data_IF_773401286782
#
_entry.id   IF_773401286782
#
_cell.length_a   1.000
_cell.length_b   1.000
_cell.length_c   1.000
_cell.angle_alpha   90.00
_cell.angle_beta   90.00
_cell.angle_gamma   90.00
#
_symmetry.space_group_name_H-M   'P 1'
#
loop_
_entity.id
_entity.type
_entity.pdbx_description
1 polymer ?
#
# COMPACT_ATOMS: atom_id res chain seq x y z
N UNK A 1 20.69 52.06 -60.69
CA UNK A 1 19.47 52.42 -61.26
C UNK A 1 19.02 50.85 -61.20
N UNK A 2 18.00 50.38 -61.09
CA UNK A 2 17.24 50.73 -59.51
C UNK A 2 16.07 50.15 -59.46
N UNK A 3 15.44 50.23 -57.89
CA UNK A 3 14.40 49.75 -57.45
C UNK A 3 13.74 48.67 -57.18
N UNK A 4 13.00 47.95 -55.90
CA UNK A 4 12.12 47.34 -55.85
C UNK A 4 10.75 47.36 -56.16
N UNK A 5 9.91 46.29 -56.89
CA UNK A 5 8.65 46.55 -56.02
C UNK A 5 7.99 44.72 -54.88
N UNK A 6 8.11 44.82 -54.19
CA UNK A 6 6.42 44.84 -53.53
C UNK A 6 5.33 43.71 -54.50
N UNK A 7 5.27 43.21 -54.01
CA UNK A 7 3.37 42.67 -53.76
C UNK A 7 2.93 41.58 -52.64
N UNK A 8 2.05 42.79 -51.85
CA UNK A 8 1.38 41.80 -50.79
C UNK A 8 0.49 40.97 -50.92
N UNK A 9 0.11 39.99 -50.44
CA UNK A 9 -1.53 39.79 -50.38
C UNK A 9 -1.43 38.40 -49.25
N UNK A 10 -2.36 38.52 -48.06
CA UNK A 10 -3.34 37.91 -47.43
C UNK A 10 -2.97 36.69 -47.26
N UNK A 11 -2.62 35.87 -45.62
CA UNK A 11 -4.01 36.02 -44.42
C UNK A 11 -4.62 35.01 -44.19
N UNK A 12 -4.13 34.12 -43.73
CA UNK A 12 -4.77 33.22 -42.44
C UNK A 12 -4.07 32.82 -41.18
N UNK A 13 -3.81 33.77 -39.98
CA UNK A 13 -3.73 33.32 -38.89
C UNK A 13 -4.42 32.43 -38.33
N UNK A 14 -4.63 30.80 -38.26
CA UNK A 14 -5.49 30.30 -37.50
C UNK A 14 -5.18 30.57 -35.92
N UNK A 15 -6.13 31.30 -35.55
CA UNK A 15 -6.11 31.64 -33.69
C UNK A 15 -6.35 30.19 -33.22
N UNK A 16 -4.94 29.68 -32.57
CA UNK A 16 -5.45 29.03 -31.66
C UNK A 16 -6.68 29.35 -30.62
N UNK A 17 -7.73 28.62 -30.39
CA UNK A 17 -8.43 29.85 -29.18
C UNK A 17 -8.04 28.49 -28.25
N UNK A 18 -7.55 29.01 -26.93
CA UNK A 18 -7.79 27.69 -25.62
C UNK A 18 -8.72 28.10 -25.43
N UNK A 19 -9.25 26.43 -25.47
CA UNK A 19 -10.54 26.47 -24.64
C UNK A 19 -10.52 26.38 -23.36
N UNK A 20 -11.49 26.52 -22.34
CA UNK A 20 -11.55 27.14 -20.89
C UNK A 20 -10.79 25.86 -20.20
N UNK A 21 -9.95 26.17 -19.18
CA UNK A 21 -9.70 25.02 -18.39
C UNK A 21 -10.50 24.20 -18.28
N UNK A 22 -10.26 22.79 -18.02
CA UNK A 22 -10.86 21.75 -17.44
C UNK A 22 -11.17 21.46 -16.17
N UNK A 23 -12.68 21.38 -14.87
CA UNK A 23 -12.46 21.56 -13.76
C UNK A 23 -11.84 20.26 -13.32
N UNK A 24 -10.39 21.04 -11.95
CA UNK A 24 -9.54 20.15 -11.36
C UNK A 24 -10.75 18.92 -10.61
N UNK A 25 -11.13 18.23 -11.52
CA UNK A 25 -11.09 16.53 -10.09
C UNK A 25 -9.91 16.68 -9.73
N UNK A 26 -10.51 16.58 -7.91
CA UNK A 26 -9.30 16.32 -7.01
C UNK A 26 -8.75 14.85 -6.93
N UNK A 27 -7.73 14.90 -6.71
CA UNK A 27 -6.71 13.63 -7.04
C UNK A 27 -7.05 12.59 -5.69
N UNK A 28 -7.09 11.21 -5.62
CA UNK A 28 -6.66 10.29 -4.91
C UNK A 28 -5.77 9.76 -5.22
N UNK A 29 -4.11 10.08 -4.37
CA UNK A 29 -2.93 9.34 -4.77
C UNK A 29 -2.64 8.36 -4.32
N UNK A 30 -3.18 6.95 -4.78
CA UNK A 30 -2.02 5.56 -4.35
C UNK A 30 -1.51 4.99 -4.95
N UNK A 31 -0.11 4.95 -5.41
CA UNK A 31 1.00 4.48 -5.65
C UNK A 31 1.61 3.98 -4.79
N UNK A 32 1.35 3.17 -3.48
CA UNK A 32 2.76 1.51 -3.53
C UNK A 32 3.94 2.02 -3.26
N UNK A 33 4.24 1.16 -2.33
CA UNK A 33 5.47 0.69 -1.79
C UNK A 33 6.34 0.06 -2.72
N UNK A 34 6.85 0.50 -3.91
CA UNK A 34 7.81 0.24 -4.74
C UNK A 34 8.80 0.76 -4.99
N UNK A 35 9.05 2.31 -4.20
CA UNK A 35 9.56 3.14 -4.25
C UNK A 35 10.05 3.32 -2.99
N UNK A 36 10.71 2.03 -1.98
CA UNK A 36 11.89 2.14 -1.20
C UNK A 36 12.91 2.78 -2.18
N UNK A 37 13.85 3.98 -2.07
CA UNK A 37 14.36 4.33 -2.70
C UNK A 37 14.67 5.00 -4.21
N UNK A 38 13.79 5.92 -4.29
CA UNK A 38 14.40 7.00 -5.39
C UNK A 38 14.08 8.30 -5.59
N UNK A 39 14.35 8.92 -4.29
CA UNK A 39 13.84 10.09 -4.46
C UNK A 39 14.42 11.19 -3.28
N UNK A 40 15.82 11.06 -3.07
CA UNK A 40 16.57 12.01 -2.36
C UNK A 40 15.57 13.28 -3.02
N UNK A 41 14.81 14.35 -1.69
CA UNK A 41 15.04 15.86 -1.81
C UNK A 41 14.51 16.33 -0.51
N UNK A 42 15.10 17.19 -0.48
CA UNK A 42 15.22 18.12 0.97
C UNK A 42 14.12 18.05 1.72
N UNK A 43 13.84 18.04 2.84
CA UNK A 43 13.17 19.28 4.04
C UNK A 43 12.44 20.36 3.30
N UNK A 44 11.40 20.43 4.23
CA UNK A 44 10.17 21.58 4.77
C UNK A 44 9.27 20.99 5.03
N UNK A 45 9.11 22.12 6.27
CA UNK A 45 8.49 21.39 7.76
C UNK A 45 6.92 21.54 7.26
N UNK A 46 6.28 20.69 8.29
CA UNK A 46 4.59 20.83 7.70
C UNK A 46 4.28 19.78 9.80
N UNK A 47 4.42 20.21 10.61
CA UNK A 47 4.19 19.42 11.97
C UNK A 47 2.48 19.66 12.29
N UNK A 48 2.15 18.22 12.27
CA UNK A 48 0.39 18.16 12.08
C UNK A 48 0.63 17.35 13.29
N UNK A 49 0.77 18.14 14.22
CA UNK A 49 0.80 17.25 15.78
C UNK A 49 -0.27 15.88 15.57
N UNK A 50 0.28 14.93 16.53
CA UNK A 50 0.00 13.86 17.08
C UNK A 50 -0.50 14.98 18.40
N UNK A 51 -1.68 15.25 18.22
CA UNK A 51 -2.48 15.56 19.66
C UNK A 51 -3.03 14.64 20.66
N UNK A 52 -1.82 14.65 21.19
CA UNK A 52 -2.38 13.81 22.80
C UNK A 52 -3.14 14.66 23.36
N UNK A 53 -4.42 14.22 23.24
CA UNK A 53 -5.11 14.69 24.69
C UNK A 53 -6.51 14.35 24.35
N UNK A 54 -7.12 13.25 25.21
CA UNK A 54 -7.00 13.35 26.75
C UNK A 54 -8.47 11.78 26.86
N UNK A 55 -7.67 11.34 27.40
CA UNK A 55 -8.19 10.83 28.83
C UNK A 55 -7.52 9.55 29.45
N UNK A 56 -6.47 9.65 30.43
CA UNK A 56 -6.36 9.14 31.55
C UNK A 56 -7.59 8.07 32.41
N UNK A 57 -7.48 6.55 31.65
CA UNK A 57 -8.37 5.97 32.06
C UNK A 57 -8.34 4.66 32.17
N UNK A 58 -7.42 4.22 33.38
CA UNK A 58 -7.33 2.98 33.88
C UNK A 58 -6.14 1.72 33.44
N UNK A 59 -5.08 3.06 33.87
CA UNK A 59 -3.67 1.89 33.61
C UNK A 59 -4.31 0.63 35.21
N UNK A 60 -4.96 0.09 34.88
CA UNK A 60 -5.60 -1.33 35.92
C UNK A 60 -5.61 -2.64 35.78
N UNK A 61 -4.62 -3.32 35.22
CA UNK A 61 -4.53 -4.58 35.16
C UNK A 61 -5.44 -5.20 33.85
N UNK A 62 -4.49 -5.68 32.22
CA UNK A 62 -4.86 -6.09 31.35
C UNK A 62 -4.02 -7.16 31.44
N UNK A 63 -4.49 -8.34 31.39
CA UNK A 63 -3.72 -9.65 30.51
C UNK A 63 -2.56 -8.88 29.05
N UNK A 64 -1.73 -9.93 28.93
CA UNK A 64 -1.08 -9.80 28.03
C UNK A 64 -2.13 -9.44 26.63
N UNK A 65 -1.97 -8.33 25.54
CA UNK A 65 -2.69 -7.77 24.70
C UNK A 65 -2.62 -8.91 23.64
N UNK A 66 -1.29 -9.10 23.67
CA UNK A 66 -1.07 -9.80 22.22
C UNK A 66 -0.71 -11.64 22.96
N UNK A 67 -0.78 -12.37 22.40
CA UNK A 67 -0.88 -13.46 22.12
C UNK A 67 0.53 -14.86 21.57
N UNK A 68 1.18 -15.48 22.03
CA UNK A 68 2.38 -16.16 21.64
C UNK A 68 1.77 -17.51 21.25
N UNK A 69 2.05 -17.86 20.13
CA UNK A 69 1.89 -19.43 20.13
C UNK A 69 0.33 -19.90 20.05
N UNK A 70 -0.45 -19.16 19.57
CA UNK A 70 -2.06 -19.30 19.35
C UNK A 70 -1.94 -19.62 17.87
N UNK A 71 -2.96 -20.38 17.37
CA UNK A 71 -3.10 -20.91 15.91
C UNK A 71 -2.89 -19.80 14.74
N UNK A 72 -3.36 -18.20 15.17
CA UNK A 72 -2.47 -17.10 14.56
C UNK A 72 -1.35 -17.21 14.64
N UNK A 73 -1.21 -16.81 15.41
CA UNK A 73 0.59 -16.43 15.26
C UNK A 73 1.49 -18.10 14.57
N UNK A 74 1.16 -19.19 14.65
CA UNK A 74 1.56 -20.20 14.36
C UNK A 74 1.03 -20.25 12.75
N UNK A 75 0.08 -19.86 12.31
CA UNK A 75 -0.14 -19.96 10.87
C UNK A 75 0.73 -18.91 10.29
N UNK A 76 1.00 -17.10 10.84
CA UNK A 76 1.96 -16.10 10.67
C UNK A 76 3.14 -16.98 10.39
N UNK A 77 3.88 -17.41 11.98
CA UNK A 77 5.15 -18.22 11.71
C UNK A 77 5.63 -19.30 10.50
N UNK A 78 4.43 -19.93 10.21
CA UNK A 78 4.53 -20.80 8.94
C UNK A 78 4.93 -20.26 7.68
N UNK A 79 4.06 -19.39 7.76
CA UNK A 79 4.16 -18.52 6.40
C UNK A 79 5.33 -17.72 6.29
N UNK A 80 6.18 -17.09 7.45
CA UNK A 80 7.48 -16.02 7.53
C UNK A 80 8.66 -17.58 7.44
N UNK A 81 8.15 -18.55 8.07
CA UNK A 81 9.29 -19.70 7.78
C UNK A 81 9.12 -20.09 6.50
N UNK A 82 8.09 -20.41 5.62
CA UNK A 82 8.16 -21.04 4.44
C UNK A 82 8.13 -20.12 3.18
N UNK A 83 7.61 -19.06 3.47
CA UNK A 83 7.33 -17.92 2.29
C UNK A 83 8.43 -17.37 2.30
N UNK A 84 8.57 -16.40 3.44
CA UNK A 84 8.97 -15.04 3.65
C UNK A 84 10.84 -15.75 3.41
N UNK A 85 11.51 -16.55 4.46
CA UNK A 85 12.45 -16.96 4.68
C UNK A 85 12.43 -17.91 3.60
N UNK A 86 11.78 -19.15 3.07
CA UNK A 86 12.22 -19.77 2.22
C UNK A 86 12.32 -19.81 0.90
N UNK A 87 11.08 -18.29 0.42
CA UNK A 87 11.63 -18.29 -1.05
C UNK A 87 12.08 -17.03 -1.02
N UNK A 88 13.09 -16.38 0.06
CA UNK A 88 13.68 -15.36 0.40
C UNK A 88 13.64 -13.84 -0.60
N UNK A 89 11.99 -14.19 0.00
CA UNK A 89 11.10 -13.20 -0.80
C UNK A 89 11.84 -11.32 0.12
N UNK A 90 11.87 -11.69 1.36
CA UNK A 90 12.64 -10.29 2.17
C UNK A 90 13.66 -10.46 2.20
N UNK A 91 14.65 -9.60 2.36
CA UNK A 91 16.35 -9.64 2.19
C UNK A 91 16.75 -9.67 3.44
N UNK A 92 15.73 -8.78 4.70
CA UNK A 92 15.86 -8.83 6.13
C UNK A 92 15.95 -10.42 6.46
N UNK A 93 16.10 -11.61 5.65
CA UNK A 93 15.08 -13.12 6.57
C UNK A 93 15.82 -13.56 6.00
N UNK A 94 17.22 -13.36 6.09
CA UNK A 94 18.44 -14.33 4.62
C UNK A 94 19.64 -14.97 5.61
N UNK A 95 20.70 -14.59 6.65
CA UNK A 95 21.00 -15.59 7.17
C UNK A 95 20.22 -16.33 7.99
N UNK A 96 20.54 -17.60 8.48
CA UNK A 96 20.13 -19.10 9.03
C UNK A 96 19.65 -18.85 10.28
N UNK A 97 19.97 -17.51 11.12
CA UNK A 97 19.59 -17.42 12.27
C UNK A 97 18.36 -16.03 12.51
N UNK A 98 17.75 -15.48 11.37
CA UNK A 98 16.91 -14.78 11.19
C UNK A 98 15.64 -14.95 11.36
N UNK A 99 15.17 -16.49 11.30
CA UNK A 99 14.06 -16.56 12.09
C UNK A 99 13.86 -16.71 13.23
N UNK A 100 14.52 -17.00 13.86
CA UNK A 100 14.19 -16.53 15.73
C UNK A 100 14.63 -15.20 15.83
N UNK A 101 14.86 -14.46 14.98
CA UNK A 101 15.09 -12.75 15.30
C UNK A 101 13.64 -12.12 14.65
N UNK A 102 12.51 -12.88 14.16
CA UNK A 102 11.20 -12.62 13.92
C UNK A 102 10.25 -12.68 14.74
N UNK A 103 9.86 -12.36 15.92
CA UNK A 103 8.65 -12.38 16.70
C UNK A 103 7.17 -12.08 15.92
N UNK A 104 6.86 -13.55 16.51
CA UNK A 104 5.23 -13.49 15.95
C UNK A 104 3.95 -13.54 17.04
N UNK A 105 3.16 -12.61 16.66
CA UNK A 105 2.48 -12.35 17.97
C UNK A 105 1.00 -12.03 17.41
N UNK A 106 -0.21 -12.54 18.03
CA UNK A 106 -1.45 -12.01 17.79
C UNK A 106 -1.71 -10.94 18.43
N UNK A 107 -2.32 -10.05 18.01
CA UNK A 107 -3.14 -8.93 18.80
C UNK A 107 -4.46 -9.61 19.24
N UNK A 108 -4.88 -9.41 20.22
CA UNK A 108 -6.18 -10.21 20.87
C UNK A 108 -7.14 -8.95 21.16
N UNK A 109 -6.89 -7.68 20.33
CA UNK A 109 -7.63 -6.63 20.35
C UNK A 109 -8.55 -6.70 19.31
N UNK A 110 -10.03 -6.24 19.17
CA UNK A 110 -11.01 -6.30 18.45
C UNK A 110 -11.36 -5.00 17.92
N UNK A 111 -10.38 -4.23 17.73
CA UNK A 111 -10.97 -2.61 17.10
C UNK A 111 -9.54 -2.19 16.56
N UNK A 112 -9.19 -1.18 15.50
CA UNK A 112 -7.91 -0.63 15.03
C UNK A 112 -7.24 0.26 16.32
N UNK A 113 -7.89 0.66 16.91
CA UNK A 113 -7.42 1.13 17.90
C UNK A 113 -6.49 0.73 18.88
N UNK A 114 -7.09 -0.30 19.22
CA UNK A 114 -6.53 -1.87 20.35
C UNK A 114 -5.11 -2.24 19.59
N UNK A 115 -5.25 -2.09 18.41
CA UNK A 115 -4.05 -3.14 17.80
C UNK A 115 -3.16 -1.68 17.38
N UNK A 116 -3.48 -0.67 17.62
CA UNK A 116 -2.98 0.24 17.11
C UNK A 116 -1.61 0.55 18.77
N UNK A 117 -2.59 0.35 19.63
CA UNK A 117 -1.68 0.25 21.71
C UNK A 117 -0.68 -1.08 21.48
N UNK A 118 -1.35 -1.81 21.20
CA UNK A 118 -0.50 -3.39 20.65
C UNK A 118 0.93 -3.26 19.64
N UNK A 119 0.57 -2.31 18.68
CA UNK A 119 1.54 -2.32 18.12
C UNK A 119 2.77 -1.28 18.35
N UNK A 120 2.68 -0.35 19.20
CA UNK A 120 3.10 1.06 20.04
C UNK A 120 4.15 0.01 21.20
N UNK A 121 2.91 -1.00 21.83
CA UNK A 121 3.68 -1.87 22.68
C UNK A 121 4.96 -2.82 22.23
N UNK A 122 4.79 -3.39 21.30
CA UNK A 122 5.60 -3.99 20.49
C UNK A 122 7.00 -2.83 19.87
N UNK A 123 6.61 -2.42 19.22
CA UNK A 123 7.67 -1.57 19.20
C UNK A 123 8.59 -0.72 20.15
N UNK A 124 8.10 -0.62 20.98
CA UNK A 124 8.77 -0.49 22.60
C UNK A 124 9.58 -1.52 23.11
N UNK A 125 9.17 -2.56 22.62
CA UNK A 125 9.70 -4.01 23.45
C UNK A 125 10.77 -4.05 22.34
N UNK A 126 11.24 -3.67 21.34
CA UNK A 126 12.06 -4.27 19.87
C UNK A 126 13.54 -3.17 20.70
N UNK A 127 14.55 -3.92 20.64
CA UNK A 127 15.86 -3.48 21.17
C UNK A 127 16.42 -2.19 20.48
N UNK A 128 16.86 -1.09 20.85
CA UNK A 128 17.05 0.14 20.31
C UNK A 128 18.38 -0.12 19.03
N UNK A 129 19.30 -1.36 19.61
CA UNK A 129 20.15 -1.65 18.68
C UNK A 129 20.37 -2.77 17.69
N UNK A 130 21.16 -2.43 16.40
CA UNK A 130 20.27 -3.17 14.72
C UNK A 130 20.77 -4.15 15.40
N UNK A 131 21.53 -4.67 15.60
CA UNK A 131 22.84 -5.88 16.24
C UNK A 131 22.61 -6.42 17.75
N UNK A 132 20.66 -6.65 17.88
CA UNK A 132 20.97 -7.38 19.52
C UNK A 132 21.79 -8.77 19.71
N UNK A 133 21.87 -8.68 21.04
CA UNK A 133 22.76 -9.67 21.88
C UNK A 133 21.79 -11.15 20.89
N UNK A 134 22.93 -12.44 20.94
CA UNK A 134 22.51 -13.36 20.54
C UNK A 134 20.87 -13.97 21.26
N UNK A 135 19.78 -14.74 20.50
CA UNK A 135 18.58 -14.69 21.04
C UNK A 135 17.52 -13.86 20.85
N UNK A 136 17.42 -12.18 20.56
CA UNK A 136 16.84 -11.50 20.50
C UNK A 136 16.11 -11.11 19.54
N UNK A 137 14.76 -11.34 19.32
CA UNK A 137 13.91 -10.62 17.75
C UNK A 137 14.46 -9.37 17.57
N UNK A 138 14.68 -9.12 16.62
CA UNK A 138 14.83 -7.54 15.88
C UNK A 138 13.66 -6.77 15.32
N UNK A 139 12.61 -7.44 14.68
CA UNK A 139 11.63 -7.48 13.92
C UNK A 139 10.20 -8.21 15.08
N UNK A 140 8.96 -7.60 14.92
CA UNK A 140 7.79 -7.96 15.13
C UNK A 140 7.21 -8.04 14.26
N UNK A 141 6.18 -9.10 13.74
CA UNK A 141 5.49 -9.07 13.28
C UNK A 141 3.51 -9.33 13.84
N UNK A 142 3.29 -8.18 13.75
CA UNK A 142 1.96 -8.40 14.95
C UNK A 142 0.31 -8.69 13.74
N UNK A 143 0.21 -10.31 14.05
CA UNK A 143 -0.88 -10.45 13.09
C UNK A 143 -2.07 -10.45 13.75
N UNK A 144 -3.33 -9.68 13.34
CA UNK A 144 -4.50 -8.86 13.59
C UNK A 144 -5.73 -9.36 13.23
N UNK A 145 -6.15 -10.86 13.67
CA UNK A 145 -7.34 -11.61 13.00
C UNK A 145 -8.63 -10.77 13.63
N UNK A 146 -8.69 -10.41 14.47
CA UNK A 146 -10.07 -9.80 15.37
C UNK A 146 -10.29 -9.11 15.19
N UNK A 147 -10.16 -7.79 14.51
CA UNK A 147 -10.97 -6.72 13.75
C UNK A 147 -11.50 -7.05 12.58
N UNK A 148 -12.85 -7.25 12.69
CA UNK A 148 -13.58 -7.81 11.90
C UNK A 148 -13.94 -7.21 10.05
N UNK A 149 -13.48 -5.77 10.09
CA UNK A 149 -13.65 -5.06 9.30
C UNK A 149 -12.15 -5.44 8.29
N UNK A 150 -11.32 -6.09 8.99
CA UNK A 150 -9.96 -6.41 8.33
C UNK A 150 -10.09 -7.48 7.50
N UNK A 151 -11.27 -8.18 7.88
CA UNK A 151 -11.41 -9.42 6.50
C UNK A 151 -11.70 -8.73 5.31
N UNK A 152 -11.73 -7.51 5.15
CA UNK A 152 -12.19 -6.74 3.74
C UNK A 152 -10.66 -6.39 3.57
N UNK A 153 -9.97 -6.27 2.29
CA UNK A 153 -8.68 -5.62 2.22
C UNK A 153 -9.00 -4.46 2.37
N UNK A 154 -9.92 -3.44 1.59
CA UNK A 154 -9.95 -1.93 1.97
C UNK A 154 -10.15 -1.12 3.16
N UNK A 155 -10.46 -2.03 3.79
CA UNK A 155 -10.93 -1.18 5.39
C UNK A 155 -9.37 -1.72 6.04
N UNK A 156 -8.52 -2.76 5.91
CA UNK A 156 -7.30 -2.82 6.16
C UNK A 156 -6.56 -1.80 5.76
N UNK A 157 -6.61 -1.49 4.46
CA UNK A 157 -5.50 -0.70 3.61
C UNK A 157 -6.06 0.74 4.40
N UNK A 158 -7.16 1.16 3.94
CA UNK A 158 -7.82 2.40 4.87
C UNK A 158 -6.65 2.63 5.73
N UNK A 159 -7.09 1.83 7.48
CA UNK A 159 -6.44 2.02 8.03
C UNK A 159 -5.22 2.37 7.91
N UNK A 160 -4.61 1.35 7.07
CA UNK A 160 -2.65 1.72 7.39
C UNK A 160 -2.42 2.88 6.44
N UNK A 161 -3.28 3.16 5.76
CA UNK A 161 -3.06 4.72 5.01
C UNK A 161 -3.20 5.93 5.66
N UNK A 162 -4.26 5.71 6.58
CA UNK A 162 -4.38 6.64 7.68
C UNK A 162 -4.32 6.79 8.66
N UNK A 163 -4.60 5.53 8.76
CA UNK A 163 -3.72 5.46 10.86
C UNK A 163 -2.34 5.42 11.10
N UNK A 164 -1.68 4.43 10.05
CA UNK A 164 -0.08 4.13 10.15
C UNK A 164 0.92 5.12 9.47
N UNK A 165 -0.45 5.97 8.22
CA UNK A 165 0.72 7.05 7.57
C UNK A 165 0.94 6.31 6.20
N UNK A 166 0.58 5.20 6.22
CA UNK A 166 1.55 4.13 4.81
C UNK A 166 2.66 3.96 5.28
N UNK A 167 2.39 3.64 6.40
CA UNK A 167 3.97 2.51 7.31
C UNK A 167 4.74 3.65 8.29
N UNK A 168 4.75 5.27 8.19
CA UNK A 168 5.50 5.84 8.78
C UNK A 168 5.01 6.75 9.90
N UNK A 169 4.01 6.44 10.62
CA UNK A 169 3.63 6.96 12.08
C UNK A 169 4.71 6.41 13.07
N UNK A 170 5.89 5.60 12.82
CA UNK A 170 6.53 5.18 14.38
C UNK A 170 7.95 5.48 13.84
N UNK A 171 8.27 6.40 12.66
CA UNK A 171 9.26 6.87 12.10
C UNK A 171 10.20 7.34 12.87
N UNK A 172 9.45 8.14 13.89
CA UNK A 172 10.36 8.84 15.61
C UNK A 172 11.05 8.00 16.45
N UNK A 173 10.88 7.01 15.87
CA UNK A 173 11.04 5.66 16.72
C UNK A 173 12.11 4.88 15.64
N UNK A 174 12.61 5.30 15.14
CA UNK A 174 13.40 4.32 13.67
C UNK A 174 12.80 2.86 13.22
N UNK A 175 11.56 3.34 13.10
CA UNK A 175 10.43 2.17 12.49
C UNK A 175 9.64 2.19 11.41
N UNK A 176 9.57 1.20 11.03
CA UNK A 176 8.74 1.41 9.21
C UNK A 176 7.76 0.23 9.57
N UNK A 177 6.10 0.53 9.28
CA UNK A 177 5.09 -0.72 9.36
C UNK A 177 5.17 -1.23 7.89
N UNK A 178 5.29 -2.58 7.99
CA UNK A 178 4.62 -3.24 6.51
C UNK A 178 3.16 -4.15 6.50
N UNK A 179 2.54 -3.85 6.13
CA UNK A 179 1.15 -4.48 5.88
C UNK A 179 1.20 -5.57 5.10
N UNK A 180 0.47 -6.92 5.20
CA UNK A 180 0.47 -7.66 4.91
C UNK A 180 -0.92 -8.17 4.81
N UNK A 181 -1.86 -8.87 3.89
CA UNK A 181 -3.16 -9.09 4.15
C UNK A 181 -3.63 -10.53 3.37
N UNK A 182 -4.64 -11.14 3.68
CA UNK A 182 -4.45 -12.41 2.67
C UNK A 182 -5.31 -12.46 1.27
N UNK A 183 -5.85 -10.99 1.02
CA UNK A 183 -6.23 -10.59 -0.14
C UNK A 183 -6.17 -9.36 -0.37
N UNK A 184 -4.65 -9.06 -0.29
CA UNK A 184 -3.78 -8.03 -0.93
C UNK A 184 -3.99 -7.91 -2.27
N UNK A 185 -4.59 -6.50 -2.58
CA UNK A 185 -4.85 -6.20 -4.09
C UNK A 185 -6.56 -6.79 -4.79
N UNK A 186 -6.98 -8.15 -3.57
CA UNK A 186 -7.89 -8.71 -4.21
C UNK A 186 -8.75 -8.15 -4.73
N UNK A 187 -9.52 -7.34 -4.24
CA UNK A 187 -10.66 -6.34 -3.74
C UNK A 187 -10.78 -5.44 -4.84
N UNK A 188 -9.42 -5.23 -5.27
CA UNK A 188 -9.84 -3.67 -6.79
C UNK A 188 -10.13 -4.90 -8.46
N UNK A 189 -10.02 -6.28 -7.98
CA UNK A 189 -10.25 -7.24 -8.92
C UNK A 189 -11.58 -7.27 -8.85
N UNK A 190 -13.04 -6.34 -9.17
CA UNK A 190 -14.02 -6.46 -9.70
C UNK A 190 -13.98 -6.99 -11.44
N UNK A 191 -15.30 -7.81 -12.07
CA UNK A 191 -15.07 -8.29 -12.93
C UNK A 191 -14.35 -7.11 -14.03
N UNK A 192 -13.57 -7.28 -14.94
CA UNK A 192 -13.08 -6.12 -15.88
C UNK A 192 -14.17 -5.75 -16.34
N UNK A 193 -14.34 -4.56 -15.71
CA UNK A 193 -14.69 -3.23 -16.84
C UNK A 193 -15.33 -3.45 -18.48
N UNK A 194 -16.78 -3.32 -18.79
CA UNK A 194 -16.94 -3.65 -19.83
C UNK A 194 -17.80 -2.43 -20.13
N UNK A 195 -17.60 -2.17 -21.47
CA UNK A 195 -18.59 -1.00 -22.44
C UNK A 195 -19.73 -1.06 -22.39
N UNK A 196 -20.40 0.13 -21.54
CA UNK A 196 -22.08 -0.21 -21.24
C UNK A 196 -21.90 -0.51 -19.36
N UNK A 197 -20.57 -0.31 -19.00
CA UNK A 197 -20.94 -0.88 -17.08
C UNK A 197 -21.18 0.81 -16.81
N UNK A 198 -21.69 0.90 -15.91
CA UNK A 198 -21.94 2.03 -14.89
C UNK A 198 -21.08 1.73 -13.39
N UNK A 199 -20.37 3.17 -13.48
CA UNK A 199 -19.58 3.00 -12.27
C UNK A 199 -19.90 4.09 -11.24
N UNK A 200 -19.63 4.34 -10.49
CA UNK A 200 -19.78 5.74 -9.10
C UNK A 200 -18.64 5.98 -9.11
N UNK A 201 -18.29 6.99 -9.79
CA UNK A 201 -17.31 8.38 -9.64
C UNK A 201 -16.66 9.12 -8.07
N UNK A 202 -17.86 8.88 -7.67
CA UNK A 202 -18.19 9.61 -5.94
C UNK A 202 -19.56 10.08 -5.67
N UNK A 203 -19.27 10.92 -4.74
CA UNK A 203 -20.94 11.03 -3.89
C UNK A 203 -20.64 12.98 -4.24
N UNK A 204 -21.36 13.28 -4.39
CA UNK A 204 -21.88 14.53 -4.70
C UNK A 204 -22.18 15.37 -2.92
N UNK A 205 -21.51 16.88 -2.64
CA UNK A 205 -21.85 17.26 -1.21
C UNK A 205 -23.47 17.15 -0.51
N UNK A 206 -24.39 17.11 -1.23
CA UNK A 206 -25.66 16.40 -1.10
C UNK A 206 -26.20 14.99 -0.83
N UNK A 207 -24.83 14.35 -1.10
CA UNK A 207 -24.91 12.45 -0.65
C UNK A 207 -25.25 12.02 -2.31
N UNK A 208 -25.43 12.44 -3.53
CA UNK A 208 -25.78 12.08 -4.35
C UNK A 208 -24.93 11.26 -4.96
N UNK A 209 -24.60 9.87 -5.37
CA UNK A 209 -23.47 8.88 -6.17
C UNK A 209 -23.44 9.85 -7.69
N UNK A 210 -22.73 10.43 -8.19
CA UNK A 210 -22.27 10.76 -9.28
C UNK A 210 -21.85 9.52 -10.55
N UNK A 211 -22.76 8.97 -10.88
CA UNK A 211 -22.85 7.53 -12.10
C UNK A 211 -22.35 8.50 -13.24
N UNK A 212 -21.59 7.18 -13.59
CA UNK A 212 -20.65 7.75 -14.87
C UNK A 212 -21.07 6.06 -16.03
N UNK A 213 -20.98 5.99 -17.33
CA UNK A 213 -21.23 4.34 -17.82
C UNK A 213 -19.93 5.05 -18.93
N UNK A 214 -19.43 3.43 -18.59
CA UNK A 214 -18.06 3.22 -19.48
C UNK A 214 -17.78 3.05 -20.83
N UNK A 215 -17.30 3.73 -22.18
CA UNK A 215 -17.52 4.34 -23.59
C UNK A 215 -16.25 3.57 -23.86
N UNK A 216 -15.39 3.61 -22.87
CA UNK A 216 -13.77 3.09 -23.85
C UNK A 216 -13.25 2.84 -22.44
N UNK A 217 -12.87 0.98 -22.88
CA UNK A 217 -12.30 0.71 -21.53
C UNK A 217 -10.50 1.00 -21.85
N UNK A 218 -10.15 1.18 -23.02
CA UNK A 218 -8.97 1.07 -23.57
C UNK A 218 -8.25 2.66 -24.16
N UNK A 219 -8.56 3.73 -23.60
CA UNK A 219 -9.10 5.60 -24.30
C UNK A 219 -7.37 5.53 -23.67
N UNK A 220 -6.75 5.02 -23.87
CA UNK A 220 -4.84 5.51 -24.29
C UNK A 220 -4.21 5.35 -22.34
N UNK A 221 -3.52 6.40 -22.15
CA UNK A 221 -2.52 6.37 -21.06
C UNK A 221 -2.39 7.63 -20.61
N UNK A 222 -2.49 7.89 -19.00
CA UNK A 222 -2.43 9.04 -18.56
C UNK A 222 -0.68 9.54 -18.50
N UNK A 223 -0.17 10.79 -18.31
CA UNK A 223 1.28 11.20 -18.32
C UNK A 223 1.95 10.09 -17.23
N UNK A 224 1.51 9.87 -16.29
CA UNK A 224 2.13 8.47 -15.10
C UNK A 224 2.18 7.29 -16.01
N UNK A 225 1.41 6.36 -17.04
CA UNK A 225 1.34 5.75 -17.23
C UNK A 225 0.10 4.99 -17.45
N UNK A 226 -0.92 5.58 -16.41
CA UNK A 226 -1.95 4.59 -15.60
C UNK A 226 -2.73 4.76 -17.32
N UNK A 227 -3.80 3.85 -17.46
CA UNK A 227 -4.77 3.12 -18.23
C UNK A 227 -5.87 4.21 -18.25
N UNK A 228 -6.56 4.51 -19.06
CA UNK A 228 -7.28 5.07 -19.11
C UNK A 228 -8.74 4.87 -19.56
N UNK A 229 -10.30 4.97 -19.05
CA UNK A 229 -11.26 4.63 -19.66
C UNK A 229 -11.98 5.90 -19.66
N UNK A 230 -12.42 6.10 -20.82
CA UNK A 230 -13.08 7.59 -21.72
C UNK A 230 -15.14 6.83 -21.00
N UNK A 231 -15.68 7.66 -20.19
CA UNK A 231 -17.16 7.35 -19.57
C UNK A 231 -17.79 9.01 -19.84
N UNK A 232 -18.84 8.39 -19.55
CA UNK A 232 -20.05 9.64 -20.05
C UNK A 232 -20.83 9.58 -18.46
N UNK A 233 -21.08 10.79 -17.73
CA UNK A 233 -21.51 10.93 -16.79
C UNK A 233 -22.71 11.86 -17.24
N UNK A 234 -23.75 10.89 -15.69
CA UNK A 234 -24.99 11.49 -15.96
C UNK A 234 -25.55 12.68 -16.22
N UNK A 235 -25.03 13.41 -16.39
CA UNK A 235 -25.04 14.83 -17.05
C UNK A 235 -25.29 15.23 -18.36
N UNK A 236 -24.52 13.85 -19.21
CA UNK A 236 -24.01 14.03 -20.56
C UNK A 236 -22.86 14.21 -20.99
N UNK A 237 -22.17 14.56 -19.73
CA UNK A 237 -20.61 15.26 -20.23
C UNK A 237 -19.88 13.93 -20.67
N UNK A 238 -18.76 13.82 -21.45
CA UNK A 238 -17.82 12.68 -21.13
C UNK A 238 -16.59 13.23 -21.27
N UNK A 239 -15.81 12.24 -19.80
CA UNK A 239 -14.47 12.41 -19.14
C UNK A 239 -13.81 11.22 -19.79
N UNK A 240 -12.37 11.73 -19.30
CA UNK A 240 -11.57 10.25 -19.08
C UNK A 240 -11.10 10.50 -17.39
N UNK A 241 -11.38 8.75 -16.82
CA UNK A 241 -10.52 8.20 -15.35
C UNK A 241 -9.46 7.29 -15.67
N UNK A 242 -8.74 7.55 -14.88
CA UNK A 242 -8.05 6.42 -14.31
C UNK A 242 -8.46 5.29 -14.09
N UNK A 243 -8.18 4.09 -14.49
CA UNK A 243 -8.58 3.02 -14.28
C UNK A 243 -7.58 2.45 -13.18
N UNK A 244 -7.95 2.06 -11.61
CA UNK A 244 -7.06 1.39 -10.90
C UNK A 244 -5.86 0.07 -11.82
N UNK A 245 -4.46 0.54 -11.82
CA UNK A 245 -3.75 -0.32 -12.45
C UNK A 245 -3.96 -1.79 -11.25
N UNK A 246 -4.27 -3.03 -12.43
CA UNK A 246 -3.78 -3.78 -11.84
C UNK A 246 -2.88 -4.66 -10.68
N UNK A 247 -3.01 -4.21 -9.61
CA UNK A 247 -1.66 -4.79 -8.27
C UNK A 247 -0.59 -5.85 -9.62
N UNK A 248 0.43 -5.24 -9.13
CA UNK A 248 1.14 -6.02 -9.60
C UNK A 248 1.04 -7.36 -9.30
N UNK A 249 0.97 -8.82 -9.87
CA UNK A 249 1.34 -9.75 -9.19
C UNK A 249 2.23 -10.21 -8.40
N UNK A 250 3.20 -9.94 -9.07
CA UNK A 250 4.27 -10.03 -7.98
C UNK A 250 4.09 -8.78 -6.60
N UNK A 251 3.83 -7.77 -6.96
CA UNK A 251 3.48 -7.38 -5.13
C UNK A 251 2.76 -7.81 -4.98
N UNK A 252 1.35 -8.48 -5.37
CA UNK A 252 0.59 -9.11 -4.62
C UNK A 252 0.69 -10.79 -4.14
N UNK A 253 1.64 -11.26 -4.56
CA UNK A 253 2.18 -12.30 -4.21
C UNK A 253 2.99 -12.08 -2.92
N UNK A 254 4.17 -11.31 -2.58
CA UNK A 254 4.81 -11.16 -1.99
C UNK A 254 4.07 -10.57 -0.97
N UNK A 255 2.73 -9.27 -1.15
CA UNK A 255 2.37 -8.51 -0.02
C UNK A 255 1.47 -10.00 0.69
N UNK A 256 0.76 -11.04 0.22
CA UNK A 256 0.01 -11.75 0.99
C UNK A 256 0.91 -12.88 2.44
N UNK A 257 -0.46 -12.54 3.34
CA UNK A 257 0.16 -13.39 4.03
C UNK A 257 -1.30 -14.27 4.87
N UNK A 258 -1.28 -15.43 5.57
CA UNK A 258 -2.56 -16.28 6.17
C UNK A 258 -3.67 -15.68 6.62
N UNK A 259 -3.04 -13.83 7.35
CA UNK A 259 -3.96 -13.27 8.12
C UNK A 259 -3.38 -11.88 8.07
N UNK A 260 -4.56 -10.97 8.29
CA UNK A 260 -4.03 -9.34 8.13
C UNK A 260 -2.62 -9.32 9.22
N UNK A 261 -1.67 -8.91 8.83
CA UNK A 261 -0.51 -8.74 9.66
C UNK A 261 0.27 -7.30 9.73
N UNK A 262 0.77 -6.97 10.45
CA UNK A 262 1.74 -5.74 10.35
C UNK A 262 3.17 -5.97 10.95
N UNK A 263 3.80 -5.53 9.91
CA UNK A 263 5.12 -5.91 10.58
C UNK A 263 6.13 -5.03 10.95
N UNK A 264 6.74 -4.65 12.19
CA UNK A 264 7.64 -3.30 12.37
C UNK A 264 9.24 -3.78 12.30
N UNK A 265 9.81 -3.13 11.13
CA UNK A 265 11.34 -3.05 10.66
C UNK A 265 11.50 -1.67 10.81
N UNK A 266 13.22 -1.95 11.52
CA UNK A 266 13.90 -0.67 11.36
C UNK A 266 14.12 -0.22 9.56
N UNK A 267 14.09 1.67 10.55
CA UNK A 267 14.64 2.40 8.85
C UNK A 267 15.25 2.14 8.34
N UNK A 268 17.03 1.93 9.96
CA UNK A 268 18.30 1.69 9.41
C UNK A 268 18.37 -0.06 8.49
N UNK A 269 17.77 -0.72 8.85
CA UNK A 269 17.71 -2.16 8.08
C UNK A 269 17.08 -1.45 6.91
N UNK A 270 16.21 -1.29 6.49
CA UNK A 270 15.89 -0.95 5.04
C UNK A 270 16.71 0.35 4.10
N UNK A 271 17.41 0.64 4.80
CA UNK A 271 18.31 1.64 4.21
C UNK A 271 19.73 1.05 3.56
N UNK A 272 19.78 -0.09 4.38
CA UNK A 272 20.96 -1.10 4.19
C UNK A 272 20.84 -2.14 3.32
N UNK A 273 19.70 -2.37 3.20
CA UNK A 273 18.45 -3.24 1.77
C UNK A 273 18.49 -2.74 0.76
N UNK A 274 19.32 -1.35 0.44
CA UNK A 274 19.33 -1.00 -0.97
C UNK A 274 19.85 -1.92 -1.91
N UNK A 275 18.75 -3.26 -1.69
CA UNK A 275 19.40 -3.91 -3.05
C UNK A 275 18.30 -3.76 -4.46
N UNK A 276 19.44 -2.88 -5.22
CA UNK A 276 19.24 -2.89 -6.60
C UNK A 276 18.69 -3.91 -7.16
N UNK A 277 17.40 -4.41 -7.11
CA UNK A 277 17.27 -5.93 -7.58
C UNK A 277 16.56 -6.80 -6.99
N UNK A 278 15.75 -6.36 -5.33
CA UNK A 278 14.60 -6.90 -4.70
C UNK A 278 13.50 -6.97 -5.59
N UNK A 279 12.95 -5.52 -6.10
CA UNK A 279 11.90 -6.32 -7.27
C UNK A 279 11.98 -6.62 -7.88
N UNK A 280 12.87 -6.72 -9.01
CA UNK A 280 13.62 -7.95 -10.13
C UNK A 280 13.56 -9.94 -9.87
N UNK A 281 14.27 -9.50 -8.52
CA UNK A 281 14.77 -10.69 -7.72
C UNK A 281 12.81 -11.58 -7.54
N UNK A 282 12.34 -11.11 -6.72
CA UNK A 282 11.17 -11.82 -6.50
C UNK A 282 10.19 -11.38 -7.38
N UNK A 283 10.10 -10.70 -8.77
CA UNK A 283 9.36 -11.29 -9.65
C UNK A 283 9.96 -12.86 -10.31
N UNK A 284 11.08 -12.52 -10.05
CA UNK A 284 11.74 -13.71 -10.95
C UNK A 284 11.44 -14.97 -9.96
N UNK A 285 11.42 -14.87 -8.55
CA UNK A 285 10.85 -16.11 -7.66
C UNK A 285 9.46 -16.25 -7.92
N UNK A 286 9.15 -14.85 -7.92
CA UNK A 286 7.34 -15.39 -8.60
C UNK A 286 7.04 -16.03 -9.64
N UNK A 287 7.61 -15.66 -11.01
CA UNK A 287 7.88 -16.78 -11.82
C UNK A 287 7.91 -17.77 -11.61
N UNK A 288 9.19 -18.52 -11.02
CA UNK A 288 9.54 -19.76 -10.92
C UNK A 288 8.86 -20.34 -10.20
N UNK A 289 8.10 -19.97 -9.10
CA UNK A 289 7.30 -20.81 -8.22
C UNK A 289 6.03 -20.67 -9.01
N UNK A 290 5.53 -20.00 -9.87
CA UNK A 290 4.11 -19.91 -10.60
C UNK A 290 3.25 -19.20 -9.35
N UNK A 291 2.08 -18.60 -9.77
CA UNK A 291 1.18 -17.65 -8.48
C UNK A 291 0.41 -18.85 -7.64
N UNK A 292 -0.46 -19.78 -8.38
CA UNK A 292 -1.16 -20.47 -7.80
C UNK A 292 -0.67 -21.52 -6.12
N UNK A 293 1.00 -21.98 -7.09
CA UNK A 293 1.57 -22.70 -6.01
C UNK A 293 2.11 -21.50 -5.04
N UNK A 294 2.67 -20.30 -4.78
CA UNK A 294 2.52 -19.28 -4.19
C UNK A 294 1.34 -18.86 -3.39
N UNK A 295 -0.11 -19.14 -3.71
CA UNK A 295 -1.68 -19.17 -3.30
C UNK A 295 -1.45 -20.34 -2.39
N UNK A 296 -1.15 -21.55 -2.80
CA UNK A 296 -1.24 -22.81 -2.26
C UNK A 296 -0.69 -22.72 -0.91
N UNK A 297 0.53 -22.38 -0.96
CA UNK A 297 1.76 -22.56 0.19
C UNK A 297 1.17 -21.47 0.99
N UNK A 298 0.50 -19.99 0.70
CA UNK A 298 0.40 -19.51 1.86
C UNK A 298 -1.11 -19.57 2.50
N UNK A 299 -2.03 -20.24 1.93
CA UNK A 299 -3.33 -20.74 2.20
C UNK A 299 -3.05 -22.08 2.99
N UNK A 300 -2.18 -22.95 2.37
CA UNK A 300 -1.78 -24.05 3.47
C UNK A 300 -1.03 -23.60 5.00
N UNK A 301 -0.72 -22.60 5.89
CA UNK A 301 -0.33 -22.19 6.53
C UNK A 301 -1.55 -21.80 7.58
N UNK A 302 -2.65 -22.18 7.13
CA UNK A 302 -3.90 -21.62 7.95
C UNK A 302 -4.40 -20.32 8.01
#
# INVERSE_FOLDING_TARGET
APAVPTHASSGSRSRHTAGPPAPRCVRPSYSKVAAVVSSGCLMLGGAAALRHRRRQSVFRGQRRAVIEGDDHARAVQLWVDKVVVGLTICPFAKPAGEADRIRVVTSSSTSPEGVLDDLISEALRLPPDVIPPSGQATTTVLCCPNVEEWAQYEAFQEFYDKELAGGYSLSEQELYVVAFHPDFGGGQEGPPLQIGDVIELGVEPDGTPTRATILDVAAGFAEEGKPLAKVRVSGGEECFIELPQPCDLTERMVSMAPRPALHLLRLGDLDRAEDRGLRERNRKTVAEVGAEKMEDMIRSCG
#
